data_IF_993947763889
#
_entry.id   IF_993947763889
#
_cell.length_a   1.000
_cell.length_b   1.000
_cell.length_c   1.000
_cell.angle_alpha   90.00
_cell.angle_beta   90.00
_cell.angle_gamma   90.00
#
_symmetry.space_group_name_H-M   'P 1'
#
loop_
_entity.id
_entity.type
_entity.pdbx_description
1 polymer ?
#
# COMPACT_ATOMS: atom_id res chain seq x y z
N UNK A 1 8.86 -7.50 -5.86
CA UNK A 1 8.38 -6.54 -6.54
C UNK A 1 9.20 -6.70 -8.54
N UNK A 2 10.61 -6.52 -8.37
CA UNK A 2 11.21 -6.90 -9.65
C UNK A 2 11.01 -8.12 -10.15
N UNK A 3 11.70 -8.89 -9.42
CA UNK A 3 11.47 -10.37 -9.42
C UNK A 3 9.84 -10.95 -10.17
N UNK A 4 8.94 -9.95 -9.43
CA UNK A 4 7.38 -10.06 -10.12
C UNK A 4 7.12 -9.63 -11.24
N UNK A 5 7.80 -8.94 -12.52
CA UNK A 5 8.20 -8.63 -13.18
C UNK A 5 7.36 -6.85 -13.21
N UNK A 6 7.66 -6.09 -11.67
CA UNK A 6 7.23 -4.74 -11.93
C UNK A 6 8.46 -3.82 -11.87
N UNK A 7 8.27 -3.04 -12.78
CA UNK A 7 9.46 -1.64 -12.40
C UNK A 7 8.58 -1.01 -11.53
N UNK A 8 9.56 -0.76 -10.17
CA UNK A 8 9.33 0.10 -8.90
C UNK A 8 9.85 1.35 -8.81
N UNK A 9 9.23 2.39 -8.53
CA UNK A 9 10.27 3.58 -7.65
C UNK A 9 9.50 3.85 -6.28
N UNK A 10 10.69 4.18 -5.78
CA UNK A 10 10.39 4.29 -3.99
C UNK A 10 11.35 5.93 -3.80
N UNK A 11 10.05 6.80 -3.50
CA UNK A 11 10.58 8.27 -3.65
C UNK A 11 11.04 8.87 -2.17
N UNK A 12 11.89 9.22 -1.78
CA UNK A 12 12.37 9.31 -0.31
C UNK A 12 12.13 10.57 -0.01
N UNK A 13 10.87 10.59 0.86
CA UNK A 13 9.41 11.53 1.18
C UNK A 13 10.17 12.28 2.10
N UNK A 14 11.30 12.35 2.75
CA UNK A 14 12.19 12.95 3.99
C UNK A 14 12.95 14.42 3.45
N UNK A 15 13.19 14.00 1.83
CA UNK A 15 14.18 14.55 0.99
C UNK A 15 14.07 16.00 1.33
N UNK A 16 13.04 16.64 1.63
CA UNK A 16 12.78 18.68 2.68
C UNK A 16 13.60 18.42 3.97
N UNK A 17 13.71 17.52 4.81
CA UNK A 17 14.31 18.06 5.68
C UNK A 17 15.31 17.41 5.95
N UNK A 18 16.06 17.96 7.51
CA UNK A 18 17.31 17.69 7.75
C UNK A 18 17.72 16.46 8.34
N UNK A 19 18.71 16.21 7.84
CA UNK A 19 18.93 14.32 8.62
C UNK A 19 19.07 14.73 10.68
N UNK A 20 19.19 16.07 10.78
CA UNK A 20 19.76 16.17 12.37
C UNK A 20 18.34 16.55 12.82
N UNK A 21 17.29 16.55 12.34
CA UNK A 21 16.16 16.94 13.20
C UNK A 21 15.94 15.56 14.52
N UNK A 22 15.87 16.71 15.79
CA UNK A 22 15.59 15.79 17.18
C UNK A 22 13.99 15.38 17.10
N UNK A 23 12.85 15.60 16.81
CA UNK A 23 11.99 14.96 16.80
C UNK A 23 11.97 14.10 15.48
N UNK A 24 10.82 12.88 15.94
CA UNK A 24 10.29 11.99 14.58
C UNK A 24 10.38 12.75 12.93
N UNK A 25 10.95 12.05 12.02
CA UNK A 25 11.33 12.65 11.08
C UNK A 25 9.21 12.81 10.32
N UNK A 26 8.45 11.78 10.97
CA UNK A 26 7.38 11.52 10.27
C UNK A 26 6.04 12.50 11.00
N UNK A 27 6.68 13.44 12.07
CA UNK A 27 6.11 14.67 12.59
C UNK A 27 5.82 16.20 11.76
N UNK A 28 7.33 15.79 10.85
CA UNK A 28 7.39 16.96 10.05
C UNK A 28 6.68 16.58 8.13
N UNK A 29 6.68 15.79 8.15
CA UNK A 29 5.66 15.59 6.69
C UNK A 29 4.66 16.25 6.65
N UNK A 30 4.65 16.50 5.30
CA UNK A 30 3.25 17.35 5.08
C UNK A 30 2.35 16.29 4.17
N UNK A 31 0.91 16.52 4.44
CA UNK A 31 0.23 15.78 3.12
C UNK A 31 0.03 16.57 1.45
N UNK A 32 0.12 18.01 1.67
CA UNK A 32 0.62 18.38 0.32
C UNK A 32 2.13 17.70 -0.35
N UNK A 33 3.11 17.73 0.86
CA UNK A 33 3.92 17.72 0.20
C UNK A 33 4.33 16.27 -0.53
N UNK A 34 4.23 14.91 0.33
CA UNK A 34 3.52 13.89 0.07
C UNK A 34 2.97 13.53 -1.33
N UNK A 35 1.98 14.39 -1.76
CA UNK A 35 1.13 14.51 -2.95
C UNK A 35 1.99 15.26 -3.88
N UNK A 36 2.79 16.12 -3.77
CA UNK A 36 3.31 16.55 -4.70
C UNK A 36 4.50 15.30 -5.15
N UNK A 37 5.49 14.86 -4.45
CA UNK A 37 6.46 14.17 -4.57
C UNK A 37 5.94 13.18 -5.14
N UNK A 38 5.24 12.00 -4.72
CA UNK A 38 4.25 10.88 -5.63
C UNK A 38 3.92 11.42 -6.78
N UNK A 39 2.99 12.48 -7.08
CA UNK A 39 2.71 13.09 -8.33
C UNK A 39 4.26 13.69 -9.35
N UNK A 40 5.06 13.70 -8.69
CA UNK A 40 6.12 14.00 -9.50
C UNK A 40 7.16 13.11 -10.08
N UNK A 41 7.19 11.77 -8.88
CA UNK A 41 7.60 10.51 -8.98
C UNK A 41 6.94 9.65 -10.32
N UNK A 42 5.26 9.73 -10.41
CA UNK A 42 4.44 9.15 -11.50
C UNK A 42 4.77 9.94 -12.46
N UNK A 43 4.96 11.59 -13.10
CA UNK A 43 5.46 12.16 -13.46
C UNK A 43 6.89 12.15 -14.32
N UNK A 44 7.78 11.72 -13.57
CA UNK A 44 8.88 10.82 -14.08
C UNK A 44 9.01 9.91 -14.05
N UNK A 45 8.06 8.61 -13.87
CA UNK A 45 8.10 7.35 -14.58
C UNK A 45 7.67 7.54 -16.20
N UNK A 46 6.80 8.37 -16.13
CA UNK A 46 6.30 8.78 -17.70
C UNK A 46 6.75 8.94 -18.80
N UNK A 47 7.91 9.56 -18.21
CA UNK A 47 8.81 10.10 -19.43
C UNK A 47 9.80 8.68 -19.72
N UNK A 48 10.21 7.93 -18.91
CA UNK A 48 10.87 6.33 -18.84
C UNK A 48 10.50 5.84 -20.46
N UNK A 49 11.62 5.20 -21.32
CA UNK A 49 10.96 4.75 -22.51
C UNK A 49 10.62 3.27 -22.15
N UNK A 50 10.18 2.97 -21.12
CA UNK A 50 9.23 1.43 -21.09
C UNK A 50 7.56 1.83 -20.44
N UNK A 51 6.74 1.39 -21.15
CA UNK A 51 5.73 1.35 -20.94
C UNK A 51 5.73 1.12 -19.42
N UNK A 52 5.35 2.43 -18.60
CA UNK A 52 4.49 2.39 -17.05
C UNK A 52 3.35 2.42 -16.82
N UNK A 53 2.36 2.63 -17.71
CA UNK A 53 1.09 1.82 -17.05
C UNK A 53 0.93 0.39 -16.87
N UNK A 54 -0.45 -0.11 -16.56
CA UNK A 54 -1.02 0.61 -15.63
C UNK A 54 -0.73 0.65 -14.27
N UNK A 55 -0.13 1.79 -13.46
CA UNK A 55 0.34 2.26 -12.04
C UNK A 55 -0.85 1.71 -11.25
N UNK A 56 0.13 1.21 -9.98
CA UNK A 56 -0.24 0.92 -8.70
C UNK A 56 0.57 1.36 -7.44
N UNK A 57 -0.12 1.67 -6.23
CA UNK A 57 1.06 2.12 -5.14
C UNK A 57 0.52 1.21 -3.98
N UNK A 58 1.66 0.44 -3.08
CA UNK A 58 1.70 0.34 -1.98
C UNK A 58 2.44 0.64 -1.01
N UNK A 59 1.71 0.81 0.61
CA UNK A 59 3.13 0.99 1.47
C UNK A 59 2.90 0.45 2.92
N UNK A 60 4.05 1.15 3.47
CA UNK A 60 3.83 -0.02 4.90
C UNK A 60 3.85 1.08 6.11
N UNK A 61 3.09 1.18 7.35
CA UNK A 61 3.20 1.95 8.05
C UNK A 61 2.72 3.57 7.34
N UNK A 62 3.79 4.50 7.76
CA UNK A 62 3.76 6.04 7.39
C UNK A 62 3.23 5.61 5.69
N UNK A 63 4.24 4.78 4.95
CA UNK A 63 4.13 4.36 3.28
C UNK A 63 2.64 3.90 3.29
N UNK A 64 1.63 3.20 4.48
CA UNK A 64 0.63 2.92 3.84
C UNK A 64 -0.30 3.75 4.03
N UNK A 65 -0.04 4.82 4.94
CA UNK A 65 -0.63 6.34 4.56
C UNK A 65 -0.61 6.68 3.78
N UNK A 66 0.60 7.00 3.08
CA UNK A 66 0.80 7.36 2.09
C UNK A 66 -0.32 7.07 0.77
N UNK A 67 -0.30 5.19 0.95
CA UNK A 67 -1.08 4.67 -0.43
C UNK A 67 -1.91 5.35 -0.05
N UNK A 68 -2.93 4.91 0.83
CA UNK A 68 -4.33 5.37 1.35
C UNK A 68 -4.62 7.05 0.34
N UNK A 69 -3.66 7.81 1.02
CA UNK A 69 -3.82 9.29 0.82
C UNK A 69 -3.63 9.50 -0.35
N UNK A 70 -2.81 8.98 -1.52
CA UNK A 70 -2.57 8.80 -2.96
C UNK A 70 -4.03 8.27 -3.78
N UNK A 71 -4.71 7.01 -2.79
CA UNK A 71 -5.59 6.57 -4.02
C UNK A 71 -6.49 7.28 -3.69
N UNK A 72 -6.87 8.34 -2.56
CA UNK A 72 -7.64 9.43 -2.48
C UNK A 72 -7.67 10.72 -3.49
N UNK A 73 -6.55 11.01 -4.12
CA UNK A 73 -6.24 11.98 -4.79
C UNK A 73 -5.78 12.33 -5.63
N UNK A 74 -4.79 10.67 -6.39
CA UNK A 74 -4.63 10.76 -7.37
C UNK A 74 -5.13 9.37 -8.87
N UNK A 75 -6.06 9.77 -9.35
CA UNK A 75 -7.19 8.60 -10.05
C UNK A 75 -6.06 7.67 -11.20
N UNK A 76 -4.60 8.27 -11.49
CA UNK A 76 -4.00 6.78 -12.03
C UNK A 76 -3.69 5.60 -11.60
N UNK A 77 -3.34 5.81 -10.23
CA UNK A 77 -3.42 4.90 -9.53
C UNK A 77 -4.73 3.76 -9.61
N UNK A 78 -4.78 2.31 -10.62
CA UNK A 78 -5.40 1.54 -10.94
C UNK A 78 -5.51 0.02 -9.38
N UNK A 79 -4.55 0.27 -8.97
CA UNK A 79 -4.75 -0.50 -7.43
C UNK A 79 -3.77 0.02 -5.99
N UNK A 80 -4.62 0.22 -4.94
CA UNK A 80 -3.70 0.16 -3.64
C UNK A 80 -3.50 -0.31 -2.95
N UNK A 81 -2.58 -1.05 -2.19
CA UNK A 81 -2.26 -2.00 -0.86
C UNK A 81 -1.82 -1.03 0.17
N UNK A 82 -2.25 -0.87 1.13
CA UNK A 82 -1.86 -0.58 2.35
C UNK A 82 -2.13 -1.69 3.68
N UNK A 83 -0.55 -1.39 4.09
CA UNK A 83 0.18 -2.33 4.95
C UNK A 83 -0.18 -1.11 6.38
N UNK A 84 -0.74 -1.59 7.34
CA UNK A 84 -0.99 -0.92 8.64
C UNK A 84 -0.56 0.65 8.24
N UNK A 85 -1.24 0.87 7.36
CA UNK A 85 -1.52 2.24 7.38
C UNK A 85 -2.16 3.18 8.95
N UNK A 86 -1.06 3.72 9.07
CA UNK A 86 -1.30 4.79 10.76
C UNK A 86 -2.21 5.86 10.43
N UNK A 87 -2.45 6.42 11.74
CA UNK A 87 -3.03 8.10 11.29
C UNK A 87 -3.69 8.75 9.92
N UNK A 88 -4.38 7.95 9.42
CA UNK A 88 -5.22 8.28 8.53
C UNK A 88 -6.55 8.77 8.91
N UNK A 89 -7.07 9.34 10.36
CA UNK A 89 -7.78 9.99 10.57
C UNK A 89 -7.03 11.43 10.98
N UNK A 90 -6.19 11.59 11.26
CA UNK A 90 -5.55 12.50 11.27
C UNK A 90 -4.61 13.57 9.97
N UNK A 91 -5.15 14.77 9.65
CA UNK A 91 -4.45 15.75 9.04
C UNK A 91 -2.47 15.27 9.10
N UNK A 92 -1.71 15.76 8.34
CA UNK A 92 -0.50 16.22 8.19
C UNK A 92 -0.07 17.20 7.47
N UNK A 93 -0.14 18.76 8.58
CA UNK A 93 -0.37 20.06 8.10
C UNK A 93 -1.98 20.67 7.80
N UNK A 94 -1.89 21.62 6.65
CA UNK A 94 -3.23 22.18 6.54
C UNK A 94 -3.98 21.22 5.31
N UNK A 95 -5.44 21.04 5.80
CA UNK A 95 -6.46 20.50 5.18
C UNK A 95 -7.30 19.01 5.56
N UNK A 96 -7.92 18.40 4.61
CA UNK A 96 -8.85 17.48 5.47
C UNK A 96 -7.35 16.34 5.50
N UNK A 97 -7.79 14.96 6.79
CA UNK A 97 -6.83 14.34 6.58
C UNK A 97 -7.39 13.00 5.46
N UNK A 98 -6.47 12.35 5.23
CA UNK A 98 -6.97 11.20 4.20
C UNK A 98 -8.16 10.42 4.63
N UNK A 99 -9.00 10.16 5.74
CA UNK A 99 -10.04 9.56 5.78
C UNK A 99 -11.22 10.45 5.12
N UNK A 100 -11.19 11.75 5.77
CA UNK A 100 -12.22 12.77 5.18
C UNK A 100 -11.96 12.92 3.73
N UNK A 101 -11.01 12.56 2.48
CA UNK A 101 -10.73 12.30 1.60
C UNK A 101 -11.11 10.91 0.72
N UNK A 102 -11.47 10.31 1.42
CA UNK A 102 -11.95 8.90 0.80
C UNK A 102 -13.22 8.77 -0.31
N UNK A 103 -13.73 9.79 -0.28
CA UNK A 103 -14.80 9.78 -1.42
C UNK A 103 -14.37 9.75 -3.17
N UNK A 104 -12.95 10.33 -2.76
CA UNK A 104 -12.03 11.00 -3.89
C UNK A 104 -10.80 9.21 -4.99
N UNK A 105 -11.34 8.17 -3.22
CA UNK A 105 -11.35 6.73 -4.11
C UNK A 105 -11.42 5.65 -5.55
N UNK A 106 -10.92 6.38 -6.08
CA UNK A 106 -10.92 5.41 -7.56
C UNK A 106 -10.46 4.12 -7.66
N UNK A 107 -9.31 3.54 -7.50
CA UNK A 107 -8.80 2.00 -6.92
C UNK A 107 -9.38 1.32 -6.52
N UNK A 108 -9.48 -0.20 -6.53
CA UNK A 108 -9.47 -1.07 -5.42
C UNK A 108 -8.88 -1.02 -4.49
N UNK A 109 -8.45 -1.06 -3.62
CA UNK A 109 -7.78 -1.06 -2.00
C UNK A 109 -7.74 -2.53 -1.92
N UNK A 110 -6.48 -2.77 -1.33
CA UNK A 110 -6.27 -3.91 -0.34
C UNK A 110 -5.49 -3.77 0.84
N UNK A 111 -6.25 -4.13 2.29
CA UNK A 111 -5.50 -3.48 2.98
C UNK A 111 -5.25 -5.14 4.54
N UNK A 112 -3.77 -4.71 4.69
CA UNK A 112 -3.90 -5.80 5.95
C UNK A 112 -2.74 -5.54 7.19
N UNK A 113 -3.62 -5.48 7.95
CA UNK A 113 -3.93 -5.26 9.42
C UNK A 113 -3.45 -5.96 10.81
N UNK A 114 -2.91 -5.45 11.48
CA UNK A 114 -2.57 -6.69 12.92
C UNK A 114 -3.75 -6.53 14.12
N UNK A 115 -4.21 -7.35 14.41
CA UNK A 115 -5.29 -7.51 15.40
C UNK A 115 -4.75 -6.55 16.96
N UNK A 116 -3.49 -6.65 17.13
CA UNK A 116 -2.97 -6.06 18.34
C UNK A 116 -1.96 -4.61 18.38
N UNK A 117 -2.57 -4.09 16.88
CA UNK A 117 -2.22 -3.24 16.17
C UNK A 117 -2.64 -1.71 17.12
N UNK A 118 -1.86 -1.16 17.73
CA UNK A 118 -2.48 0.09 18.24
C UNK A 118 -2.88 1.22 17.25
N UNK A 119 -1.98 1.51 16.00
CA UNK A 119 -1.98 2.38 14.98
C UNK A 119 -1.83 1.94 13.71
N UNK A 120 -2.82 1.40 12.38
CA UNK A 120 -4.42 1.39 12.91
C UNK A 120 -4.96 0.78 13.98
N UNK A 121 -5.42 1.07 14.75
CA UNK A 121 -6.41 -0.24 15.87
C UNK A 121 -7.47 -0.57 14.69
N UNK A 122 -7.92 -1.61 15.33
CA UNK A 122 -8.69 -3.14 14.40
C UNK A 122 -10.03 -2.23 14.51
N UNK A 123 -10.77 -1.09 15.63
CA UNK A 123 -11.60 -0.26 15.31
C UNK A 123 -11.31 0.77 14.69
N UNK A 124 -10.41 1.55 14.19
CA UNK A 124 -9.73 2.26 13.34
C UNK A 124 -10.32 1.26 11.80
N UNK A 125 -9.61 0.37 11.53
CA UNK A 125 -10.35 -0.56 10.31
C UNK A 125 -11.05 -0.23 10.16
N UNK A 126 -12.32 -0.91 10.87
CA UNK A 126 -13.54 -1.32 10.90
C UNK A 126 -14.62 0.53 10.40
N UNK A 127 -13.53 1.65 11.05
CA UNK A 127 -14.25 2.54 10.29
C UNK A 127 -13.98 3.11 9.27
N UNK A 128 -12.67 2.96 8.64
CA UNK A 128 -12.31 2.66 7.48
C UNK A 128 -12.94 1.71 6.53
N UNK A 129 -13.41 0.60 7.11
CA UNK A 129 -14.45 -0.25 5.89
C UNK A 129 -15.47 0.39 5.89
N UNK A 130 -16.46 0.56 7.08
CA UNK A 130 -17.68 1.03 6.97
C UNK A 130 -17.92 2.21 5.85
N UNK A 131 -17.03 3.22 6.06
CA UNK A 131 -17.08 4.25 5.11
C UNK A 131 -16.37 4.08 3.80
N UNK A 132 -15.61 3.04 3.24
CA UNK A 132 -15.62 2.87 2.11
C UNK A 132 -16.60 1.70 1.21
N UNK A 133 -17.35 0.98 2.37
CA UNK A 133 -18.79 0.46 1.98
C UNK A 133 -19.83 1.01 1.51
N UNK A 134 -19.84 2.42 2.66
CA UNK A 134 -20.79 3.35 2.08
C UNK A 134 -20.68 4.49 1.00
N UNK A 135 -19.46 4.11 0.21
CA UNK A 135 -19.03 4.72 -0.84
C UNK A 135 -19.08 4.38 -1.66
N UNK A 136 -19.64 2.81 -1.61
CA UNK A 136 -19.41 1.70 -2.44
C UNK A 136 -17.94 1.57 -3.02
N UNK A 137 -16.63 1.72 -2.62
CA UNK A 137 -15.80 1.60 -3.30
C UNK A 137 -15.17 0.17 -2.74
N UNK A 138 -14.56 -0.36 -3.66
CA UNK A 138 -14.01 -1.62 -3.74
C UNK A 138 -12.93 -1.49 -2.53
N UNK A 139 -13.22 -2.62 -1.67
CA UNK A 139 -11.97 -2.86 -1.02
C UNK A 139 -12.05 -4.56 -0.13
N UNK A 140 -10.89 -4.88 0.28
CA UNK A 140 -10.45 -5.98 0.79
C UNK A 140 -9.87 -6.22 2.29
N UNK A 141 -9.79 -5.79 3.18
CA UNK A 141 -9.36 -5.78 4.35
C UNK A 141 -8.86 -7.21 5.53
N UNK A 142 -7.81 -7.39 5.24
CA UNK A 142 -7.02 -8.65 6.75
C UNK A 142 -6.71 -8.06 7.98
N UNK A 143 -6.90 -8.97 8.89
CA UNK A 143 -6.94 -8.84 9.98
C UNK A 143 -6.39 -9.93 10.54
N UNK A 144 -4.54 -9.98 10.80
CA UNK A 144 -4.41 -10.83 11.20
C UNK A 144 -3.60 -11.06 12.53
N UNK A 145 -4.20 -12.36 13.68
CA UNK A 145 -4.59 -12.19 14.69
C UNK A 145 -2.76 -12.31 15.02
N UNK A 146 -2.80 -12.66 16.55
CA UNK A 146 -0.72 -12.61 17.05
C UNK A 146 -0.13 -11.35 16.35
N UNK A 147 -0.34 -10.65 15.61
CA UNK A 147 0.48 -9.92 14.52
C UNK A 147 -0.60 -8.14 15.26
N UNK A 148 1.09 -7.24 15.54
CA UNK A 148 0.88 -5.90 15.89
C UNK A 148 1.26 -5.40 14.88
N UNK A 149 1.51 -3.73 14.75
CA UNK A 149 2.13 -2.93 13.99
C UNK A 149 3.33 -3.35 13.98
N UNK A 150 3.56 -3.36 12.42
CA UNK A 150 4.74 -3.66 11.27
C UNK A 150 5.26 -4.93 11.38
N UNK A 151 4.12 -5.82 11.48
CA UNK A 151 4.32 -7.28 11.52
C UNK A 151 5.10 -7.90 10.07
N UNK A 152 5.22 -7.19 9.18
CA UNK A 152 6.27 -7.59 8.29
C UNK A 152 7.93 -7.33 8.46
N UNK A 153 8.31 -6.58 9.49
CA UNK A 153 9.38 -5.92 9.74
C UNK A 153 10.59 -7.76 10.34
N UNK A 154 11.00 -8.23 9.81
CA UNK A 154 12.04 -8.87 10.02
C UNK A 154 13.20 -8.93 10.62
N UNK A 155 13.57 -7.61 10.75
CA UNK A 155 14.89 -6.87 11.63
C UNK A 155 14.19 -7.02 12.67
N UNK A 156 12.88 -7.31 13.18
CA UNK A 156 12.86 -6.71 14.87
C UNK A 156 12.11 -7.81 14.87
N UNK A 157 12.20 -9.15 15.94
CA UNK A 157 12.07 -10.26 16.35
C UNK A 157 10.50 -10.09 16.60
N UNK A 158 10.55 -9.20 17.78
CA UNK A 158 9.41 -8.86 18.43
C UNK A 158 8.28 -8.42 17.86
N UNK A 159 8.15 -7.55 16.24
CA UNK A 159 7.46 -7.05 15.84
C UNK A 159 7.03 -8.38 15.24
N UNK A 160 8.11 -8.43 14.09
CA UNK A 160 8.02 -9.99 13.21
C UNK A 160 6.47 -10.99 13.26
N UNK A 161 6.06 -11.33 12.27
CA UNK A 161 5.38 -12.24 12.39
C UNK A 161 4.79 -13.16 10.73
N UNK A 162 5.73 -14.15 10.73
CA UNK A 162 6.28 -14.68 9.54
C UNK A 162 5.05 -15.39 8.31
N UNK A 163 3.85 -15.79 9.44
CA UNK A 163 2.65 -16.03 8.90
C UNK A 163 2.15 -15.06 8.16
N UNK A 164 1.53 -13.90 9.05
CA UNK A 164 0.77 -12.69 8.11
C UNK A 164 1.81 -12.10 7.41
N UNK A 165 3.05 -11.71 7.23
CA UNK A 165 4.02 -11.25 6.54
C UNK A 165 3.85 -11.95 5.31
N UNK A 166 3.96 -13.12 5.54
CA UNK A 166 3.83 -14.08 3.95
C UNK A 166 2.84 -14.27 3.03
N UNK A 167 1.67 -14.27 4.13
CA UNK A 167 0.10 -14.46 3.38
C UNK A 167 -0.09 -13.12 2.82
N UNK A 168 0.07 -11.76 3.22
CA UNK A 168 -0.15 -10.51 2.88
C UNK A 168 0.49 -10.19 1.98
N UNK A 169 1.66 -10.69 1.93
CA UNK A 169 2.34 -10.50 0.55
C UNK A 169 2.47 -11.36 -0.69
N UNK A 170 1.58 -12.32 -0.37
CA UNK A 170 0.94 -13.08 -1.71
C UNK A 170 -0.14 -12.50 -1.38
N UNK A 171 -1.34 -12.31 -1.01
CA UNK A 171 -2.26 -11.52 -1.35
C UNK A 171 -2.20 -10.28 -2.33
N UNK A 172 -1.29 -9.60 -1.60
CA UNK A 172 -0.95 -8.24 -2.68
C UNK A 172 -0.76 -8.29 -3.49
N UNK A 173 0.26 -9.65 -4.06
CA UNK A 173 1.40 -10.01 -5.17
C UNK A 173 -0.17 -10.19 -6.08
N UNK A 174 -0.98 -11.38 -5.79
CA UNK A 174 -2.16 -11.87 -6.47
C UNK A 174 -3.01 -10.44 -7.22
N UNK A 175 -3.40 -9.79 -6.25
CA UNK A 175 -4.04 -8.74 -6.03
C UNK A 175 -3.69 -7.26 -7.59
N UNK A 176 -2.53 -7.10 -7.32
CA UNK A 176 -1.07 -6.21 -7.83
C UNK A 176 -1.29 -6.87 -9.50
N UNK A 177 -1.42 -8.56 -9.32
CA UNK A 177 -1.21 -9.36 -10.78
C UNK A 177 -2.82 -9.17 -11.80
N UNK A 178 -3.53 -8.88 -10.73
CA UNK A 178 -5.15 -9.05 -11.47
C UNK A 178 -5.69 -7.63 -11.68
N UNK A 179 -5.32 -6.73 -11.10
CA UNK A 179 -5.63 -5.03 -11.50
C UNK A 179 -4.49 -4.37 -12.64
N UNK A 180 -3.39 -5.10 -12.53
CA UNK A 180 -2.47 -4.39 -13.36
C UNK A 180 -1.78 -5.01 -14.64
N UNK A 181 -1.77 -6.27 -14.58
CA UNK A 181 -1.35 -6.92 -15.71
C UNK A 181 -2.58 -7.95 -16.69
N UNK A 182 -3.74 -7.05 -16.67
CA UNK A 182 -4.56 -7.68 -16.92
C UNK A 182 -5.14 -9.22 -17.13
N UNK A 183 -4.50 -9.79 -16.39
CA UNK A 183 -4.75 -11.14 -16.04
C UNK A 183 -6.63 -11.09 -15.64
N UNK A 184 -7.39 -11.68 -16.96
CA UNK A 184 -9.13 -12.37 -17.23
C UNK A 184 -9.62 -12.85 -15.57
N UNK A 185 -9.58 -11.99 -14.86
CA UNK A 185 -10.41 -12.50 -13.43
C UNK A 185 -11.67 -11.73 -12.98
N UNK A 186 -12.08 -10.91 -13.61
CA UNK A 186 -12.89 -9.99 -13.37
C UNK A 186 -14.11 -10.65 -13.37
N UNK A 187 -14.36 -12.03 -14.06
CA UNK A 187 -16.28 -12.07 -13.91
C UNK A 187 -15.83 -14.00 -13.33
N UNK A 188 -14.80 -13.64 -12.44
CA UNK A 188 -14.42 -15.02 -11.22
C UNK A 188 -15.20 -15.15 -10.17
N UNK A 189 -15.00 -13.47 -9.48
CA UNK A 189 -15.01 -13.16 -8.19
C UNK A 189 -16.63 -12.62 -7.58
N UNK A 190 -17.58 -12.33 -8.92
CA UNK A 190 -18.58 -11.85 -8.66
C UNK A 190 -19.56 -13.14 -8.36
N UNK A 191 -19.28 -14.53 -8.98
CA UNK A 191 -19.88 -16.00 -8.88
C UNK A 191 -19.45 -16.29 -7.22
N UNK A 192 -18.48 -16.32 -6.92
CA UNK A 192 -17.83 -16.55 -5.28
C UNK A 192 -18.57 -15.85 -4.27
N UNK A 193 -18.92 -14.91 -4.25
CA UNK A 193 -19.54 -13.26 -3.18
C UNK A 193 -20.90 -14.23 -3.04
N UNK A 194 -21.37 -14.85 -4.24
CA UNK A 194 -22.59 -15.70 -3.54
C UNK A 194 -22.92 -16.83 -3.07
N UNK A 195 -21.58 -17.29 -2.87
CA UNK A 195 -21.50 -18.83 -2.31
C UNK A 195 -20.92 -19.14 -1.00
N UNK A 196 -19.87 -18.12 -0.65
CA UNK A 196 -19.22 -18.05 0.10
C UNK A 196 -19.27 -17.26 1.60
N UNK A 197 -20.61 -18.14 2.64
CA UNK A 197 -20.20 -17.47 3.66
C UNK A 197 -19.74 -18.80 4.52
N UNK A 198 -18.78 -18.32 5.37
CA UNK A 198 -18.06 -19.08 6.03
C UNK A 198 -16.97 -19.74 5.77
N UNK A 199 -15.79 -19.21 5.97
CA UNK A 199 -15.04 -19.99 6.86
C UNK A 199 -13.40 -19.22 7.00
N UNK A 200 -12.43 -19.44 8.65
CA UNK A 200 -11.72 -18.96 8.76
C UNK A 200 -10.61 -19.97 7.71
N UNK A 201 -9.19 -19.64 7.69
CA UNK A 201 -8.19 -19.92 8.09
C UNK A 201 -6.42 -19.84 7.25
N UNK A 202 -5.87 -18.81 7.80
CA UNK A 202 -3.90 -19.20 7.53
C UNK A 202 -3.50 -20.50 6.48
N UNK A 203 -2.53 -19.86 6.09
CA UNK A 203 -1.12 -20.46 6.61
C UNK A 203 -0.27 -20.25 5.05
N UNK A 204 0.57 -19.05 6.45
CA UNK A 204 2.37 -19.75 6.85
C UNK A 204 3.12 -19.55 5.47
N UNK A 205 4.43 -19.68 5.76
CA UNK A 205 6.18 -20.05 5.15
C UNK A 205 6.82 -18.65 4.57
N UNK A 206 8.05 -17.76 5.07
CA UNK A 206 9.09 -17.53 5.12
C UNK A 206 9.31 -17.02 3.49
N UNK A 207 10.42 -15.43 3.76
CA UNK A 207 11.41 -14.38 4.31
C UNK A 207 11.77 -13.63 3.75
N UNK A 208 12.12 -12.43 4.47
CA UNK A 208 13.12 -11.14 3.80
C UNK A 208 12.90 -10.30 3.38
N UNK A 209 12.91 -8.61 4.43
CA UNK A 209 13.07 -7.13 3.84
C UNK A 209 12.28 -6.38 3.20
N UNK A 210 11.54 -5.16 4.26
CA UNK A 210 12.36 -3.84 3.89
C UNK A 210 11.85 -2.63 5.14
N UNK A 211 12.90 -1.77 5.00
CA UNK A 211 12.35 -0.30 5.19
C UNK A 211 11.41 0.41 4.97
N UNK A 212 10.76 1.35 5.51
CA UNK A 212 9.88 2.25 4.96
C UNK A 212 9.68 2.76 3.99
N UNK A 213 9.18 2.22 3.47
CA UNK A 213 8.66 3.27 1.75
C UNK A 213 7.36 3.05 1.28
N UNK A 214 7.07 4.23 0.21
CA UNK A 214 5.89 3.77 -0.84
C UNK A 214 6.59 3.45 -1.90
N UNK A 215 5.69 2.38 -2.52
CA UNK A 215 6.40 2.20 -3.84
C UNK A 215 5.21 2.03 -4.55
N UNK A 216 5.94 3.16 -5.66
CA UNK A 216 4.88 2.45 -7.39
C UNK A 216 5.04 1.46 -8.08
N UNK A 217 3.90 1.36 -8.50
CA UNK A 217 4.22 -0.31 -9.02
C UNK A 217 3.87 -0.45 -10.75
N UNK A 218 4.70 -0.66 -11.54
CA UNK A 218 3.93 -0.97 -13.03
C UNK A 218 4.50 -2.27 -13.74
N UNK A 219 3.30 -3.18 -14.35
CA UNK A 219 4.10 -4.22 -14.92
C UNK A 219 5.33 -3.59 -16.14
N UNK A 220 6.09 -4.48 -16.46
CA UNK A 220 7.16 -4.27 -17.54
C UNK A 220 7.42 -5.66 -17.59
N UNK A 221 7.84 -5.92 -19.07
CA UNK A 221 8.55 -7.01 -19.50
C UNK A 221 10.27 -6.92 -18.89
N UNK A 222 10.61 -8.21 -18.51
CA UNK A 222 11.67 -8.63 -18.05
C UNK A 222 12.36 -8.70 -19.22
N UNK A 223 13.08 -7.61 -20.03
CA UNK A 223 14.20 -7.65 -20.62
C UNK A 223 14.91 -6.24 -20.86
N UNK A 224 15.68 -5.83 -19.56
CA UNK A 224 16.85 -4.97 -19.96
C UNK A 224 17.86 -4.97 -18.66
N UNK A 225 19.08 -5.42 -18.56
CA UNK A 225 19.80 -5.25 -17.63
C UNK A 225 21.27 -4.50 -17.94
N UNK A 226 21.69 -3.34 -18.19
CA UNK A 226 22.67 -3.31 -19.01
C UNK A 226 23.46 -1.84 -17.84
N UNK A 227 22.66 -0.88 -18.69
CA UNK A 227 23.51 0.81 -18.83
C UNK A 227 22.74 1.96 -18.41
N UNK A 228 22.65 1.61 -16.60
CA UNK A 228 22.47 2.90 -15.89
C UNK A 228 23.44 3.18 -14.77
N UNK A 229 24.18 2.43 -14.63
CA UNK A 229 25.14 2.72 -13.72
C UNK A 229 26.90 2.35 -14.16
N UNK A 230 27.22 3.38 -15.26
CA UNK A 230 28.61 3.83 -15.19
C UNK A 230 28.66 4.67 -14.83
#
# INVERSE_FOLDING_TARGET
MHREGYVVAAPELFHRQPAQVEASRTALLRDTEIIADINATVAHLRTMRMSVTPLGIVGFCMGGRVAYLMACVQPEFKAAAVFYGGNIFKPLGEGPSPFERSSGIQSPMIGFFGVEDGNPSPEDVRKIDAELTRLGKWHEFHLYNNAGHAFQNFISPERYRERPARASWHEMLAFFAEYLKGGGASQGRRQKEEKGKRANIWRSKRVVSPHFSAFILCPGAAQLFRDVLA
#
